data_IF_497681449696
#
_entry.id   IF_497681449696
#
_cell.length_a   1.000
_cell.length_b   1.000
_cell.length_c   1.000
_cell.angle_alpha   90.00
_cell.angle_beta   90.00
_cell.angle_gamma   90.00
#
_symmetry.space_group_name_H-M   'P 1'
#
loop_
_entity.id
_entity.type
_entity.pdbx_description
1 polymer ?
#
# COMPACT_ATOMS: atom_id res chain seq x y z
N UNK A 1 1.06 60.62 -25.60
CA UNK A 1 2.61 60.78 -25.27
C UNK A 1 2.42 59.82 -23.64
N UNK A 2 3.01 59.24 -23.49
CA UNK A 2 4.03 57.81 -24.36
C UNK A 2 3.46 56.49 -23.78
N UNK A 3 3.56 55.65 -24.52
CA UNK A 3 3.78 54.48 -24.55
C UNK A 3 5.00 53.94 -23.57
N UNK A 4 4.60 52.78 -22.57
CA UNK A 4 5.77 52.18 -22.41
C UNK A 4 5.38 50.57 -22.24
N UNK A 5 5.64 50.34 -23.11
CA UNK A 5 6.23 48.76 -23.16
C UNK A 5 7.02 48.07 -22.73
N UNK A 6 7.02 47.15 -21.21
CA UNK A 6 8.06 46.54 -20.82
C UNK A 6 7.53 44.88 -21.17
N UNK A 7 9.00 44.89 -22.29
CA UNK A 7 9.15 43.45 -22.42
C UNK A 7 9.70 42.62 -21.67
N UNK A 8 8.98 40.98 -22.46
CA UNK A 8 9.62 40.00 -21.76
C UNK A 8 10.05 39.53 -20.02
N UNK A 9 9.31 38.76 -19.89
CA UNK A 9 9.37 37.10 -19.28
C UNK A 9 9.12 36.23 -20.23
N UNK A 10 10.50 35.58 -20.75
CA UNK A 10 10.80 34.58 -21.72
C UNK A 10 9.99 33.47 -20.72
N UNK A 11 9.21 32.07 -21.06
CA UNK A 11 8.93 30.81 -20.49
C UNK A 11 10.55 30.41 -19.41
N UNK A 12 9.72 31.08 -18.58
CA UNK A 12 10.45 29.57 -17.14
C UNK A 12 10.35 27.98 -17.89
N UNK A 13 11.65 27.72 -18.82
CA UNK A 13 11.60 26.07 -19.01
C UNK A 13 11.68 25.39 -17.70
N UNK A 14 10.62 25.26 -16.99
CA UNK A 14 10.34 24.41 -15.65
C UNK A 14 10.98 22.88 -16.11
N UNK A 15 12.10 22.53 -15.27
CA UNK A 15 12.53 21.48 -15.37
C UNK A 15 11.91 20.00 -15.39
N UNK A 16 11.98 19.24 -16.38
CA UNK A 16 11.04 17.86 -16.72
C UNK A 16 11.73 17.19 -15.69
N UNK A 17 10.35 16.90 -14.72
CA UNK A 17 11.62 15.56 -13.57
C UNK A 17 10.73 14.38 -13.81
N UNK A 18 11.31 13.49 -14.04
CA UNK A 18 10.81 11.94 -13.90
C UNK A 18 11.29 11.28 -13.18
N UNK A 19 9.97 10.57 -12.03
CA UNK A 19 10.10 9.88 -11.01
C UNK A 19 10.09 8.12 -11.29
N UNK A 20 10.62 7.27 -11.02
CA UNK A 20 11.33 5.90 -11.38
C UNK A 20 10.05 4.79 -10.78
N UNK A 21 9.66 5.07 -9.71
CA UNK A 21 8.51 4.17 -8.63
C UNK A 21 8.02 4.86 -7.83
N UNK A 22 6.59 4.70 -7.40
CA UNK A 22 5.90 5.08 -6.30
C UNK A 22 5.73 3.48 -5.36
N UNK A 23 6.37 3.61 -4.32
CA UNK A 23 6.22 2.86 -3.30
C UNK A 23 5.43 3.06 -2.15
N UNK A 24 4.43 2.83 -2.06
CA UNK A 24 3.69 2.81 -0.24
C UNK A 24 4.18 2.88 0.88
N UNK A 25 4.37 3.44 1.57
CA UNK A 25 4.80 3.00 2.90
C UNK A 25 3.70 3.19 4.14
N UNK A 26 4.08 1.72 4.42
CA UNK A 26 3.00 1.24 6.13
C UNK A 26 3.74 1.61 7.16
N UNK A 27 2.91 2.26 7.72
CA UNK A 27 3.69 2.88 9.17
C UNK A 27 2.76 1.75 10.18
N UNK A 28 3.56 1.40 10.83
CA UNK A 28 2.64 0.10 12.34
C UNK A 28 3.21 0.71 13.70
N UNK A 29 2.44 1.01 14.58
CA UNK A 29 3.05 0.84 15.92
C UNK A 29 4.41 0.63 16.62
N UNK A 30 5.17 0.84 16.87
CA UNK A 30 6.05 0.44 17.07
C UNK A 30 5.75 -0.62 18.14
N UNK A 31 6.71 -2.05 18.65
CA UNK A 31 7.45 -2.68 17.58
C UNK A 31 7.01 -3.80 16.66
N UNK A 32 5.64 -3.39 16.19
CA UNK A 32 5.02 -4.29 15.24
C UNK A 32 5.34 -4.31 13.55
N UNK A 33 6.00 -4.22 12.87
CA UNK A 33 6.75 -3.89 11.73
C UNK A 33 7.20 -4.85 11.25
N UNK A 34 7.75 -5.73 12.46
CA UNK A 34 8.77 -7.41 11.99
C UNK A 34 7.56 -8.26 11.79
N UNK A 35 6.24 -8.01 12.93
CA UNK A 35 4.98 -8.92 12.54
C UNK A 35 3.97 -8.85 11.63
N UNK A 36 4.14 -7.56 11.15
CA UNK A 36 3.87 -7.32 9.55
C UNK A 36 4.29 -7.77 8.92
N UNK A 37 5.31 -7.54 8.57
CA UNK A 37 5.94 -8.33 7.61
C UNK A 37 5.65 -9.70 7.54
N UNK A 38 5.57 -9.98 8.27
CA UNK A 38 5.42 -11.88 8.13
C UNK A 38 4.15 -12.11 7.81
N UNK A 39 2.95 -11.08 8.33
CA UNK A 39 1.56 -11.33 8.09
C UNK A 39 1.42 -10.90 6.48
N UNK A 40 2.16 -10.39 6.05
CA UNK A 40 2.02 -10.26 4.74
C UNK A 40 2.89 -10.68 3.71
N UNK A 41 3.71 -11.68 4.06
CA UNK A 41 4.41 -12.66 4.31
C UNK A 41 3.46 -14.51 3.66
N UNK A 42 2.70 -14.53 4.96
CA UNK A 42 1.66 -15.31 4.80
C UNK A 42 0.38 -15.18 4.28
N UNK A 43 -0.32 -14.17 4.35
CA UNK A 43 -1.61 -13.62 4.09
C UNK A 43 -1.27 -13.24 2.03
N UNK A 44 -0.37 -12.58 1.67
CA UNK A 44 -0.30 -12.34 0.23
C UNK A 44 0.77 -13.00 -0.19
N UNK A 45 1.88 -13.53 0.39
CA UNK A 45 3.08 -14.20 -0.62
C UNK A 45 4.09 -12.83 -0.41
N UNK A 46 3.88 -12.17 -0.19
CA UNK A 46 4.76 -10.72 0.20
C UNK A 46 6.43 -11.77 0.05
N UNK A 47 7.42 -10.62 -0.77
CA UNK A 47 8.68 -11.35 -0.37
C UNK A 47 9.64 -10.05 -0.23
N UNK A 48 10.30 -10.34 1.10
CA UNK A 48 10.80 -9.67 1.58
C UNK A 48 12.48 -9.43 0.77
N UNK A 49 12.62 -7.99 0.39
CA UNK A 49 13.71 -7.86 -0.52
C UNK A 49 14.63 -7.50 0.39
N UNK A 50 14.55 -6.39 1.75
CA UNK A 50 15.54 -6.11 2.63
C UNK A 50 15.14 -5.03 3.52
N UNK A 51 15.62 -4.66 4.87
CA UNK A 51 15.57 -4.05 5.77
C UNK A 51 16.20 -3.42 5.99
N UNK A 52 16.06 -1.97 6.68
CA UNK A 52 16.91 -1.47 7.86
C UNK A 52 15.98 -1.34 8.94
N UNK A 53 17.12 -1.04 10.17
CA UNK A 53 16.60 -1.38 11.27
C UNK A 53 17.39 0.32 12.38
N UNK A 54 16.86 0.46 13.03
CA UNK A 54 17.38 1.59 14.07
C UNK A 54 18.72 1.33 14.61
N UNK A 55 19.55 2.08 14.29
CA UNK A 55 20.96 1.57 14.83
C UNK A 55 20.98 1.68 16.63
N UNK A 56 20.38 2.01 17.03
CA UNK A 56 20.24 2.34 18.78
C UNK A 56 18.82 1.72 18.88
N UNK A 57 18.72 0.65 20.05
CA UNK A 57 17.99 0.23 20.46
C UNK A 57 18.24 0.23 21.94
N UNK A 58 16.45 0.19 22.89
CA UNK A 58 16.58 0.48 24.08
C UNK A 58 16.83 -1.09 24.65
N UNK A 59 17.68 -0.76 25.87
CA UNK A 59 17.95 -1.85 26.25
C UNK A 59 16.96 -3.35 27.17
N UNK A 60 15.61 -2.57 27.02
CA UNK A 60 14.28 -3.81 26.93
C UNK A 60 14.02 -4.18 25.63
N UNK A 61 14.76 -3.48 24.78
CA UNK A 61 13.82 -4.44 23.27
C UNK A 61 14.32 -5.85 22.91
N UNK A 62 13.50 -6.89 22.32
CA UNK A 62 14.20 -7.94 22.35
C UNK A 62 15.27 -8.37 20.44
N UNK A 63 14.82 -6.81 19.62
CA UNK A 63 14.99 -6.56 18.53
C UNK A 63 15.34 -4.82 18.19
N UNK A 64 15.95 -4.54 17.17
CA UNK A 64 16.06 -3.02 16.85
C UNK A 64 14.52 -2.95 16.42
N UNK A 65 14.10 -1.91 16.64
CA UNK A 65 13.33 -1.22 15.47
C UNK A 65 13.15 -1.07 14.25
N UNK A 66 12.45 -1.54 13.27
CA UNK A 66 12.50 -1.56 11.62
C UNK A 66 11.81 -0.18 11.40
N UNK A 67 13.28 0.20 10.59
CA UNK A 67 12.98 1.91 10.32
C UNK A 67 12.37 1.65 8.75
N UNK A 68 12.97 0.66 8.02
CA UNK A 68 12.06 0.25 6.69
C UNK A 68 12.65 -1.25 6.27
N UNK A 69 11.62 -2.00 5.90
CA UNK A 69 11.31 -3.67 5.43
C UNK A 69 10.75 -3.07 4.09
N UNK A 70 11.04 -3.47 2.83
CA UNK A 70 10.99 -3.46 1.56
C UNK A 70 10.68 -5.11 1.06
N UNK A 71 8.91 -5.02 0.89
CA UNK A 71 8.45 -6.26 0.57
C UNK A 71 7.74 -6.01 -1.00
N UNK A 72 8.39 -6.90 -1.82
CA UNK A 72 7.71 -6.85 -3.40
C UNK A 72 6.72 -8.18 -2.97
N UNK A 73 5.33 -7.51 -3.83
CA UNK A 73 4.37 -7.61 -4.02
C UNK A 73 3.52 -7.37 -5.31
N UNK A 74 2.98 -8.46 -5.91
CA UNK A 74 2.38 -8.61 -7.25
C UNK A 74 3.03 -7.35 -8.32
N UNK A 75 4.18 -7.64 -8.30
CA UNK A 75 5.23 -6.70 -9.28
C UNK A 75 5.06 -5.34 -8.81
N UNK A 76 5.05 -4.97 -7.43
CA UNK A 76 5.02 -3.60 -7.18
C UNK A 76 5.99 -3.88 -5.48
N UNK A 77 6.22 -2.54 -4.99
CA UNK A 77 7.01 -2.31 -4.13
C UNK A 77 6.29 -1.52 -2.65
N UNK A 78 6.39 -2.44 -1.51
CA UNK A 78 5.31 -1.46 -0.38
C UNK A 78 6.63 -1.52 0.69
N UNK A 79 6.54 -0.45 1.29
CA UNK A 79 7.63 -0.32 2.82
C UNK A 79 6.46 -0.86 4.44
N UNK A 80 7.22 -1.47 4.93
CA UNK A 80 6.73 -1.37 6.09
C UNK A 80 7.85 -0.61 7.14
N UNK A 81 6.83 -0.02 8.48
CA UNK A 81 7.80 0.54 9.41
C UNK A 81 7.56 0.89 10.67
N UNK A 82 8.19 0.98 11.68
CA UNK A 82 7.69 1.20 13.26
C UNK A 82 7.62 2.38 13.02
N UNK A 83 6.63 3.21 13.55
CA UNK A 83 6.42 4.09 14.57
C UNK A 83 6.19 4.61 15.60
N UNK A 84 7.37 5.45 16.15
CA UNK A 84 7.03 5.17 17.77
C UNK A 84 6.14 6.79 18.21
N UNK A 85 5.11 6.15 18.97
CA UNK A 85 4.23 7.08 19.65
C UNK A 85 4.56 8.33 19.90
N UNK A 86 5.42 9.22 19.75
CA UNK A 86 5.86 10.50 20.11
C UNK A 86 5.33 11.52 18.71
N UNK A 87 5.16 10.98 17.49
CA UNK A 87 4.59 11.32 16.69
C UNK A 87 3.00 11.27 16.19
N UNK A 88 1.91 12.00 16.12
CA UNK A 88 0.72 11.57 16.14
C UNK A 88 -0.14 10.69 16.91
N UNK A 89 -1.24 10.33 17.43
CA UNK A 89 -2.14 9.35 17.63
C UNK A 89 -2.26 8.32 16.29
N UNK A 90 -1.76 7.09 16.30
CA UNK A 90 -1.96 6.18 16.03
C UNK A 90 -3.27 5.83 16.14
N UNK A 91 -4.15 6.84 15.22
CA UNK A 91 -5.83 6.35 14.71
C UNK A 91 -5.60 5.33 13.71
N UNK A 92 -5.43 3.83 14.63
CA UNK A 92 -5.01 2.83 13.02
C UNK A 92 -6.79 2.78 12.47
N UNK A 93 -7.50 3.28 12.70
CA UNK A 93 -9.08 3.35 12.52
C UNK A 93 -9.01 4.26 11.43
N UNK A 94 -8.52 3.36 9.97
CA UNK A 94 -8.57 4.04 8.74
C UNK A 94 -7.69 4.61 8.02
N UNK A 95 -6.53 4.06 7.98
CA UNK A 95 -5.57 4.79 7.35
C UNK A 95 -5.87 5.04 5.82
N UNK A 96 -5.57 6.28 5.79
CA UNK A 96 -6.52 6.65 4.26
C UNK A 96 -5.85 6.63 2.96
N UNK A 97 -4.98 5.49 2.84
CA UNK A 97 -5.25 4.60 1.73
C UNK A 97 -5.43 3.43 2.01
N UNK A 98 -5.95 2.98 0.89
CA UNK A 98 -6.48 1.38 0.47
C UNK A 98 -5.91 0.86 -0.63
N UNK A 99 -5.32 0.05 -0.33
CA UNK A 99 -4.74 -1.26 -1.55
C UNK A 99 -5.41 -2.07 -2.27
N UNK A 100 -5.01 -2.05 -3.19
CA UNK A 100 -5.57 -2.99 -4.25
C UNK A 100 -4.55 -3.92 -4.88
N UNK A 101 -5.12 -5.36 -4.28
CA UNK A 101 -4.58 -6.53 -4.87
C UNK A 101 -5.11 -6.85 -6.00
N UNK A 102 -4.70 -7.55 -7.09
CA UNK A 102 -5.42 -8.45 -8.39
C UNK A 102 -5.10 -9.94 -8.36
N UNK A 103 -6.29 -10.58 -8.42
CA UNK A 103 -6.39 -11.94 -8.24
C UNK A 103 -7.47 -12.62 -8.72
N UNK A 104 -7.47 -13.79 -9.37
CA UNK A 104 -8.30 -14.80 -10.46
C UNK A 104 -9.13 -15.23 -9.02
N UNK A 105 -8.88 -15.61 -7.64
CA UNK A 105 -9.17 -16.01 -6.75
C UNK A 105 -9.40 -15.61 -5.89
N UNK A 106 -10.46 -14.33 -5.92
CA UNK A 106 -10.68 -13.45 -4.86
C UNK A 106 -10.78 -13.95 -3.33
N UNK A 107 -11.78 -15.45 -3.00
CA UNK A 107 -12.25 -16.10 -2.00
C UNK A 107 -10.60 -16.31 -1.49
N UNK A 108 -10.33 -17.33 -2.08
CA UNK A 108 -9.17 -17.90 -1.61
C UNK A 108 -8.18 -16.92 -0.90
N UNK A 109 -7.61 -16.06 -1.83
CA UNK A 109 -6.92 -14.30 -1.17
C UNK A 109 -7.61 -14.09 0.00
N UNK A 110 -8.70 -13.80 0.31
CA UNK A 110 -9.51 -13.42 1.12
C UNK A 110 -9.27 -14.51 2.63
N UNK A 111 -9.68 -15.77 2.10
CA UNK A 111 -9.69 -16.51 3.03
C UNK A 111 -8.34 -16.89 3.73
N UNK A 112 -7.37 -16.66 2.73
CA UNK A 112 -5.69 -16.67 3.24
C UNK A 112 -4.80 -15.53 3.82
N UNK A 113 -5.74 -14.69 3.99
CA UNK A 113 -5.57 -12.98 4.28
C UNK A 113 -5.74 -13.25 5.97
N UNK A 114 -7.38 -13.81 6.15
CA UNK A 114 -8.28 -14.34 6.87
C UNK A 114 -7.33 -15.25 8.17
N UNK A 115 -6.73 -16.14 7.74
CA UNK A 115 -6.08 -17.59 8.37
C UNK A 115 -4.62 -16.72 8.95
N UNK A 116 -4.46 -15.71 8.35
CA UNK A 116 -3.10 -15.01 8.79
C UNK A 116 -3.40 -13.71 9.59
N UNK A 117 -4.52 -13.68 10.19
CA UNK A 117 -5.05 -12.68 10.90
C UNK A 117 -5.85 -11.43 10.74
N UNK A 118 -5.97 -11.08 8.96
CA UNK A 118 -7.09 -10.23 8.83
C UNK A 118 -8.86 -10.68 8.92
N UNK A 119 -9.46 -9.70 8.90
CA UNK A 119 -10.77 -9.80 9.25
C UNK A 119 -11.65 -9.60 7.63
N UNK A 120 -11.82 -10.35 7.11
CA UNK A 120 -12.98 -9.89 6.20
C UNK A 120 -14.17 -8.71 6.19
N UNK A 121 -14.21 -7.61 5.44
CA UNK A 121 -15.37 -6.68 5.72
C UNK A 121 -16.30 -6.82 4.57
N UNK A 122 -17.71 -7.19 5.37
CA UNK A 122 -18.76 -7.41 4.28
C UNK A 122 -18.74 -8.55 3.24
N UNK A 123 -18.99 -8.69 2.30
CA UNK A 123 -19.59 -9.93 1.63
C UNK A 123 -18.48 -9.55 0.24
N UNK A 124 -18.16 -10.25 -0.71
CA UNK A 124 -17.80 -10.19 -1.98
C UNK A 124 -19.23 -9.69 -2.70
N UNK A 125 -18.38 -8.70 -3.46
CA UNK A 125 -19.66 -7.91 -4.25
C UNK A 125 -19.16 -8.15 -5.85
N UNK A 126 -19.99 -8.01 -6.46
CA UNK A 126 -19.45 -7.78 -8.22
C UNK A 126 -19.58 -6.05 -8.66
N UNK A 127 -18.92 -5.61 -8.85
CA UNK A 127 -18.72 -4.18 -9.24
C UNK A 127 -18.09 -3.96 -10.49
N UNK A 128 -18.56 -2.71 -10.73
CA UNK A 128 -18.07 -1.91 -12.24
C UNK A 128 -17.12 -1.03 -11.97
N UNK A 129 -16.39 -0.49 -10.65
CA UNK A 129 -15.27 0.09 -10.29
C UNK A 129 -13.87 0.82 -11.17
N UNK A 130 -13.70 1.78 -10.72
CA UNK A 130 -12.80 2.42 -11.28
C UNK A 130 -11.10 1.35 -10.81
N UNK A 131 -11.40 0.44 -9.72
CA UNK A 131 -9.97 -0.33 -9.94
C UNK A 131 -10.19 -1.64 -9.91
N UNK A 132 -11.09 -2.06 -10.15
CA UNK A 132 -12.21 -3.38 -9.90
C UNK A 132 -13.27 -3.46 -10.87
N UNK A 133 -13.19 -4.15 -12.04
CA UNK A 133 -14.21 -3.92 -13.20
C UNK A 133 -14.91 -5.84 -12.92
N UNK A 134 -14.73 -6.14 -11.97
CA UNK A 134 -15.45 -7.62 -11.68
C UNK A 134 -15.30 -7.98 -10.26
N UNK A 135 -15.01 -8.99 -9.42
CA UNK A 135 -15.48 -9.37 -8.30
C UNK A 135 -14.55 -8.63 -7.40
N UNK A 136 -15.13 -8.16 -6.06
CA UNK A 136 -14.28 -7.40 -5.52
C UNK A 136 -14.84 -7.51 -3.89
N UNK A 137 -13.62 -7.98 -2.90
CA UNK A 137 -13.68 -8.09 -1.58
C UNK A 137 -13.17 -7.27 -0.48
N UNK A 138 -13.10 -7.42 0.31
CA UNK A 138 -12.10 -6.24 1.38
C UNK A 138 -11.62 -6.56 2.46
N UNK A 139 -10.82 -6.74 3.20
CA UNK A 139 -10.20 -7.40 4.16
C UNK A 139 -9.18 -6.07 4.97
N UNK A 140 -9.52 -5.91 6.36
CA UNK A 140 -8.65 -5.25 7.15
C UNK A 140 -7.19 -5.68 7.74
N UNK A 141 -6.62 -5.56 8.02
CA UNK A 141 -5.41 -5.97 8.26
C UNK A 141 -5.14 -5.87 10.19
N UNK A 142 -4.43 -6.48 10.45
CA UNK A 142 -4.20 -6.63 11.90
C UNK A 142 -3.71 -5.20 11.88
N UNK A 143 -3.03 -4.13 11.66
CA UNK A 143 -2.40 -3.03 11.77
C UNK A 143 -3.23 -2.22 11.10
N UNK A 144 -4.85 -2.20 10.88
CA UNK A 144 -5.87 -1.35 10.29
C UNK A 144 -5.94 -0.56 9.01
N UNK A 145 -5.07 -1.15 7.92
CA UNK A 145 -5.03 -0.94 6.77
C UNK A 145 -6.19 -2.17 5.87
N UNK A 146 -6.93 -1.21 5.39
CA UNK A 146 -7.55 -1.71 4.23
C UNK A 146 -7.25 -2.04 2.61
N UNK A 147 -7.34 -3.56 2.84
CA UNK A 147 -7.18 -4.16 1.20
C UNK A 147 -8.02 -4.33 0.56
N UNK A 148 -8.45 -4.06 -0.65
CA UNK A 148 -9.47 -4.26 -1.82
C UNK A 148 -8.62 -5.89 -2.25
N UNK A 149 -9.39 -6.95 -2.71
CA UNK A 149 -8.95 -7.55 -3.42
C UNK A 149 -10.08 -8.29 -4.66
N UNK A 150 -8.80 -7.98 -5.76
CA UNK A 150 -9.85 -7.46 -6.87
C UNK A 150 -9.78 -8.74 -7.87
N UNK A 151 -11.38 -9.18 -8.59
CA UNK A 151 -10.46 -9.82 -9.67
C UNK A 151 -10.04 -8.67 -11.09
N UNK A 152 -9.50 -9.33 -12.27
CA UNK A 152 -9.34 -8.36 -13.17
C UNK A 152 -10.91 -8.74 -14.18
N UNK A 153 -11.13 -7.04 -14.35
CA UNK A 153 -12.19 -6.63 -15.27
C UNK A 153 -12.22 -7.61 -16.71
N UNK A 154 -13.94 -8.86 -16.34
CA UNK A 154 -13.33 -9.35 -18.05
C UNK A 154 -13.80 -8.42 -18.65
N UNK A 155 -12.85 -8.75 -19.99
CA UNK A 155 -12.64 -8.39 -21.36
C UNK A 155 -14.08 -8.47 -21.82
N UNK A 156 -15.00 -7.64 -22.25
CA UNK A 156 -15.70 -8.03 -22.76
C UNK A 156 -15.27 -8.57 -24.13
N UNK A 157 -15.55 -9.37 -24.73
CA UNK A 157 -14.84 -10.07 -26.15
C UNK A 157 -15.37 -9.09 -27.14
N UNK A 158 -14.75 -8.86 -28.13
CA UNK A 158 -15.01 -8.23 -29.50
C UNK A 158 -16.29 -9.13 -30.03
N UNK A 159 -17.66 -8.08 -29.73
CA UNK A 159 -18.84 -8.87 -30.55
C UNK A 159 -18.38 -8.98 -32.10
N UNK A 160 -17.69 -10.25 -32.39
CA UNK A 160 -17.15 -10.48 -33.87
C UNK A 160 -18.60 -10.32 -34.90
N UNK A 161 -18.52 -9.60 -36.13
CA UNK A 161 -20.03 -9.48 -35.96
C UNK A 161 -20.20 -10.48 -37.55
#
# INVERSE_FOLDING_TARGET
MAQEEVQNGGPEKVAEVSFTALKPQLMVEAPKAADAVQFYKTAFGAVEAGRTVYPKRKAEQEQPHVLSAQLELAGSTILVSDIADNSTPVKTEGTGCVLCLETEDVEAAIAKAVSAGGVAEGEVTEGDGACCGGRVGKVKDPYGYVWLICSPAKKCGDAEA
#
